data_IF_725429407388
#
_entry.id   IF_725429407388
#
_cell.length_a   1.000
_cell.length_b   1.000
_cell.length_c   1.000
_cell.angle_alpha   90.00
_cell.angle_beta   90.00
_cell.angle_gamma   90.00
#
_symmetry.space_group_name_H-M   'P 1'
#
loop_
_entity.id
_entity.type
_entity.pdbx_description
1 polymer ?
#
# COMPACT_ATOMS: atom_id res chain seq x y z
N UNK A 1 -9.98 9.08 20.96
CA UNK A 1 -8.99 8.92 20.47
C UNK A 1 -8.76 7.04 20.25
N UNK A 2 -9.76 6.44 19.80
CA UNK A 2 -9.80 4.78 19.80
C UNK A 2 -9.16 4.10 19.11
N UNK A 3 -7.92 3.85 19.78
CA UNK A 3 -7.22 2.56 19.62
C UNK A 3 -7.70 1.25 19.42
N UNK A 4 -8.52 1.22 18.82
CA UNK A 4 -9.32 -0.20 18.30
C UNK A 4 -7.93 -1.24 18.08
N UNK A 5 -8.37 -2.45 18.77
CA UNK A 5 -7.75 -3.57 19.23
C UNK A 5 -7.22 -4.33 17.60
N UNK A 6 -7.90 -4.18 16.65
CA UNK A 6 -7.71 -4.63 15.45
C UNK A 6 -7.29 -3.67 14.58
N UNK A 7 -6.27 -3.80 13.88
CA UNK A 7 -6.00 -2.94 12.65
C UNK A 7 -6.63 -3.12 11.05
N UNK A 8 -6.90 -4.24 11.01
CA UNK A 8 -7.09 -4.54 9.37
C UNK A 8 -8.56 -3.82 8.86
N UNK A 9 -8.93 -3.29 10.15
CA UNK A 9 -10.28 -2.45 9.62
C UNK A 9 -10.22 -0.62 9.56
N UNK A 10 -8.29 -0.70 10.07
CA UNK A 10 -8.63 1.28 9.96
C UNK A 10 -6.84 1.23 8.90
N UNK A 11 -6.29 0.35 9.16
CA UNK A 11 -5.01 0.57 8.12
C UNK A 11 -4.54 -1.11 7.64
N UNK A 12 -4.37 -0.79 6.47
CA UNK A 12 -4.28 -2.31 5.19
C UNK A 12 -2.69 -2.85 5.84
N UNK A 13 -2.73 -3.30 6.71
CA UNK A 13 -1.37 -4.11 7.33
C UNK A 13 -2.00 -5.74 7.33
N UNK A 14 -1.22 -6.20 6.98
CA UNK A 14 -1.25 -7.74 6.88
C UNK A 14 -2.27 -8.22 6.22
N UNK A 15 -2.49 -7.52 4.99
CA UNK A 15 -3.25 -8.19 3.81
C UNK A 15 -2.92 -8.41 2.87
N UNK A 16 -3.32 -9.68 2.07
CA UNK A 16 -2.83 -9.92 0.77
C UNK A 16 -3.63 -9.57 -0.42
N UNK A 17 -2.70 -8.82 -0.80
CA UNK A 17 -2.82 -8.00 -2.32
C UNK A 17 -3.02 -9.10 -3.61
N UNK A 18 -4.29 -9.32 -3.75
CA UNK A 18 -4.53 -10.46 -4.80
C UNK A 18 -5.13 -9.58 -6.08
N UNK A 19 -4.46 -9.15 -7.22
CA UNK A 19 -5.57 -8.54 -8.44
C UNK A 19 -5.74 -9.63 -9.28
N UNK A 20 -5.52 -11.09 -8.88
CA UNK A 20 -6.19 -11.66 -9.68
C UNK A 20 -7.82 -12.26 -9.00
N UNK A 21 -7.83 -11.71 -7.83
CA UNK A 21 -9.34 -12.27 -7.29
C UNK A 21 -10.06 -11.00 -7.31
N UNK A 22 -9.77 -9.42 -7.64
CA UNK A 22 -10.61 -8.35 -7.30
C UNK A 22 -10.09 -7.32 -8.74
N UNK A 23 -11.21 -6.79 -9.64
CA UNK A 23 -10.17 -6.35 -10.58
C UNK A 23 -10.47 -4.85 -10.58
N UNK A 24 -10.81 -4.66 -9.37
CA UNK A 24 -10.83 -3.34 -8.91
C UNK A 24 -9.07 -3.01 -8.28
N UNK A 25 -8.07 -4.20 -8.89
CA UNK A 25 -6.51 -3.38 -8.18
C UNK A 25 -5.66 -3.43 -9.96
N UNK A 26 -5.32 -2.51 -9.61
CA UNK A 26 -3.99 -2.87 -10.75
C UNK A 26 -2.94 -3.89 -10.91
N UNK A 27 -2.21 -4.32 -11.29
CA UNK A 27 -1.34 -5.69 -11.32
C UNK A 27 -0.04 -5.62 -10.54
N UNK A 28 0.07 -6.63 -9.57
CA UNK A 28 1.10 -6.64 -8.39
C UNK A 28 2.49 -5.24 -9.48
N UNK A 29 3.07 -6.30 -10.41
CA UNK A 29 3.91 -5.76 -11.56
C UNK A 29 3.93 -4.02 -11.06
N UNK A 30 2.30 -3.69 -11.65
CA UNK A 30 3.00 -2.24 -11.86
C UNK A 30 2.77 -1.34 -10.93
N UNK A 31 2.61 -2.10 -9.65
CA UNK A 31 2.24 -1.71 -8.29
C UNK A 31 3.30 -0.95 -8.21
N UNK A 32 4.51 -2.51 -8.49
CA UNK A 32 5.90 -2.65 -7.83
C UNK A 32 7.62 -2.11 -8.79
N UNK A 33 7.04 -1.89 -9.87
CA UNK A 33 7.24 -1.18 -10.89
C UNK A 33 7.22 0.21 -11.01
N UNK A 34 6.40 0.56 -12.24
CA UNK A 34 6.21 1.99 -11.98
C UNK A 34 5.42 2.66 -11.18
N UNK A 35 4.99 2.21 -10.63
CA UNK A 35 4.23 2.58 -8.64
C UNK A 35 4.88 2.97 -8.11
N UNK A 36 6.31 2.15 -7.88
CA UNK A 36 7.50 2.55 -6.96
C UNK A 36 6.56 1.93 -5.37
N UNK A 37 5.86 1.31 -5.28
CA UNK A 37 5.35 0.82 -4.07
C UNK A 37 6.22 -0.76 -3.63
N UNK A 38 5.97 -0.78 -2.18
CA UNK A 38 6.91 -2.23 -2.37
C UNK A 38 5.69 -3.46 -1.64
N UNK A 39 5.41 -4.49 -1.92
CA UNK A 39 4.76 -5.74 -1.50
C UNK A 39 5.57 -6.65 -1.03
N UNK A 40 5.71 -7.19 0.17
CA UNK A 40 6.31 -8.09 1.17
C UNK A 40 5.71 -9.42 0.91
N UNK A 41 6.09 -10.47 1.61
CA UNK A 41 6.17 -11.89 1.74
C UNK A 41 6.59 -12.74 0.88
N UNK A 42 7.72 -12.25 0.26
CA UNK A 42 8.85 -13.13 -1.19
C UNK A 42 7.39 -14.24 -1.83
N UNK A 43 6.58 -12.68 -2.58
CA UNK A 43 6.02 -13.71 -3.93
C UNK A 43 4.32 -13.40 -3.57
N UNK A 44 4.42 -13.27 -1.78
CA UNK A 44 2.89 -13.41 -1.24
C UNK A 44 1.80 -12.29 -1.74
N UNK A 45 2.41 -11.40 -1.87
CA UNK A 45 1.28 -10.00 -2.32
C UNK A 45 1.26 -9.77 -1.15
N UNK A 46 2.49 -9.15 0.17
CA UNK A 46 1.79 -8.86 1.66
C UNK A 46 1.87 -7.19 1.04
N UNK A 47 0.71 -6.79 1.86
CA UNK A 47 0.68 -5.15 2.15
C UNK A 47 0.91 -5.01 3.61
N UNK A 48 2.22 -4.30 3.75
CA UNK A 48 2.96 -4.24 5.31
C UNK A 48 3.15 -2.57 4.94
N UNK A 49 3.29 -2.35 6.64
CA UNK A 49 4.00 -0.60 7.24
C UNK A 49 4.65 -0.10 5.83
N UNK A 50 5.54 -0.98 5.56
CA UNK A 50 6.57 -0.14 4.39
C UNK A 50 6.08 -0.63 3.02
N UNK A 51 4.78 -0.73 2.94
CA UNK A 51 4.30 -0.66 1.60
C UNK A 51 4.05 0.47 1.55
N UNK A 52 3.45 1.39 2.17
CA UNK A 52 3.43 3.11 2.25
C UNK A 52 4.01 3.84 2.61
N UNK A 53 4.71 3.08 3.32
CA UNK A 53 5.88 4.23 4.46
C UNK A 53 7.05 3.52 4.29
N UNK A 54 7.93 4.53 4.57
CA UNK A 54 10.20 4.37 4.25
C UNK A 54 10.29 5.06 5.57
N UNK A 55 10.12 5.10 6.40
CA UNK A 55 10.66 6.13 7.74
C UNK A 55 12.24 6.38 7.30
N UNK A 56 12.73 6.00 6.22
CA UNK A 56 14.46 6.86 6.24
C UNK A 56 14.18 7.95 5.33
N UNK A 57 12.87 7.97 4.66
CA UNK A 57 12.30 9.42 3.81
C UNK A 57 11.86 10.39 4.21
N UNK A 58 11.95 11.54 4.78
CA UNK A 58 11.05 12.55 5.30
C UNK A 58 10.37 13.16 4.05
N UNK A 59 10.64 13.23 3.00
CA UNK A 59 9.94 13.88 1.82
C UNK A 59 8.77 14.24 2.04
N UNK A 60 7.80 13.57 2.05
CA UNK A 60 6.32 12.76 2.29
C UNK A 60 5.90 12.50 3.86
N UNK A 61 5.63 13.74 3.95
CA UNK A 61 4.55 13.48 5.76
C UNK A 61 3.64 12.65 6.02
N UNK A 62 3.50 11.76 6.77
CA UNK A 62 4.30 11.18 7.94
C UNK A 62 4.90 10.14 6.71
N UNK A 63 6.24 10.19 6.19
CA UNK A 63 7.17 9.63 5.82
C UNK A 63 6.56 8.53 4.59
N UNK A 64 5.71 8.75 3.77
CA UNK A 64 5.26 7.92 2.85
C UNK A 64 6.26 8.11 1.48
N UNK A 65 5.91 6.64 1.05
CA UNK A 65 6.87 6.62 -0.25
C UNK A 65 6.12 7.64 -1.35
N UNK A 66 4.75 7.71 -1.64
CA UNK A 66 4.75 8.57 -2.28
C UNK A 66 3.59 9.98 -1.92
N UNK A 67 3.66 10.69 -2.46
CA UNK A 67 2.79 12.11 -1.85
C UNK A 67 0.97 11.24 -2.04
N UNK A 68 0.15 11.92 -1.19
CA UNK A 68 -0.79 11.37 -0.48
C UNK A 68 -1.85 12.51 -1.92
N UNK A 69 -1.56 13.18 -2.27
CA UNK A 69 -2.08 14.16 -2.74
C UNK A 69 -3.38 13.56 -4.20
N UNK A 70 -4.38 13.81 -4.22
CA UNK A 70 -5.29 13.46 -4.86
C UNK A 70 -5.62 12.23 -5.14
N UNK A 71 -5.25 11.30 -4.00
CA UNK A 71 -5.32 9.94 -3.44
C UNK A 71 -4.00 9.29 -4.38
N UNK A 72 -3.35 9.78 -4.72
CA UNK A 72 -2.09 9.34 -5.91
C UNK A 72 -1.31 8.15 -5.44
N UNK A 73 -1.08 7.89 -3.95
CA UNK A 73 -0.40 6.64 -3.10
C UNK A 73 -1.81 5.07 -3.71
N UNK A 74 -3.03 5.53 -3.03
CA UNK A 74 -4.03 4.70 -3.08
C UNK A 74 -4.84 4.11 -4.46
N UNK A 75 -4.38 5.10 -5.54
CA UNK A 75 -4.49 4.59 -7.22
C UNK A 75 -3.59 4.17 -7.52
N UNK A 76 -2.61 4.18 -6.91
CA UNK A 76 -1.32 3.22 -7.09
C UNK A 76 -1.56 1.51 -7.49
N UNK A 77 -2.40 1.18 -6.36
CA UNK A 77 -2.88 -0.13 -6.23
C UNK A 77 -4.34 -0.04 -6.66
N UNK A 78 -5.14 0.98 -5.94
CA UNK A 78 -6.90 0.70 -6.99
C UNK A 78 -7.59 1.67 -8.22
N UNK A 79 -7.77 0.92 -8.89
CA UNK A 79 -8.26 1.35 -9.99
C UNK A 79 -9.65 2.11 -9.63
N UNK A 80 -10.42 3.42 -10.01
CA UNK A 80 -11.28 4.43 -9.74
C UNK A 80 -12.14 4.14 -10.82
#
# INVERSE_FOLDING_TARGET
MEFAANLTNQHPISVTYDPAQDPAFNTAASVTGAGGLVLYGGGQNQVECGTCHNPHDTTNVPFLRKSNAASALCTTCHIK
#
